data_IF_929946602300
#
_entry.id   IF_929946602300
#
_cell.length_a   1.000
_cell.length_b   1.000
_cell.length_c   1.000
_cell.angle_alpha   90.00
_cell.angle_beta   90.00
_cell.angle_gamma   90.00
#
_symmetry.space_group_name_H-M   'P 1'
#
loop_
_entity.id
_entity.type
_entity.pdbx_description
1 polymer ?
#
# COMPACT_ATOMS: atom_id res chain seq x y z
N UNK A 1 10.76 8.53 12.92
CA UNK A 1 11.80 9.40 13.40
C UNK A 1 13.17 8.10 12.68
N UNK A 2 12.58 7.01 12.09
CA UNK A 2 13.70 6.36 11.20
C UNK A 2 14.21 6.74 10.18
N UNK A 3 13.07 6.90 9.65
CA UNK A 3 12.67 7.12 7.71
C UNK A 3 13.67 8.76 7.61
N UNK A 4 13.57 9.13 8.49
CA UNK A 4 14.72 10.95 8.42
C UNK A 4 16.09 10.22 7.98
N UNK A 5 17.37 9.32 8.73
CA UNK A 5 17.91 9.07 8.10
C UNK A 5 18.66 8.19 7.41
N UNK A 6 17.91 7.84 6.37
CA UNK A 6 18.20 6.94 5.37
C UNK A 6 17.67 6.97 4.71
N UNK A 7 17.13 8.08 3.89
CA UNK A 7 16.40 8.27 2.58
C UNK A 7 16.67 10.06 2.32
N UNK A 8 16.76 10.54 0.99
CA UNK A 8 16.86 11.66 0.73
C UNK A 8 15.86 12.34 0.69
N UNK A 9 15.52 13.41 1.29
CA UNK A 9 14.40 14.55 1.34
C UNK A 9 13.72 14.51 0.24
N UNK A 10 14.42 14.56 -1.04
CA UNK A 10 13.23 14.07 -2.42
C UNK A 10 12.24 13.53 -2.66
N UNK A 11 13.16 11.89 -2.49
CA UNK A 11 12.71 10.97 -2.73
C UNK A 11 11.33 11.06 -1.64
N UNK A 12 11.20 11.05 -0.52
CA UNK A 12 10.18 10.97 0.72
C UNK A 12 9.39 11.25 0.38
N UNK A 13 9.24 12.74 -0.14
CA UNK A 13 7.74 13.12 -0.39
C UNK A 13 6.65 12.56 -1.95
N UNK A 14 7.61 12.38 -2.73
CA UNK A 14 6.94 11.41 -3.45
C UNK A 14 6.38 9.96 -3.26
N UNK A 15 6.88 9.23 -2.29
CA UNK A 15 6.34 8.05 -2.00
C UNK A 15 5.24 8.34 -0.62
N UNK A 16 5.06 9.29 -0.40
CA UNK A 16 4.51 9.50 1.21
C UNK A 16 3.15 10.42 0.43
N UNK A 17 2.67 11.14 -0.89
CA UNK A 17 1.84 11.47 -1.82
C UNK A 17 1.40 10.48 -1.80
N UNK A 18 1.60 9.62 -2.86
CA UNK A 18 0.86 8.09 -2.80
C UNK A 18 0.74 7.70 -2.20
N UNK A 19 0.88 7.64 -0.84
CA UNK A 19 0.45 6.57 0.31
C UNK A 19 -0.99 7.52 0.99
N UNK A 20 -0.79 9.10 1.19
CA UNK A 20 -1.65 9.64 1.66
C UNK A 20 -2.74 9.97 0.27
N UNK A 21 -2.89 9.84 -1.05
CA UNK A 21 -3.66 9.76 -2.16
C UNK A 21 -4.52 8.82 -2.38
N UNK A 22 -3.88 7.36 -1.63
CA UNK A 22 -4.75 6.26 -1.27
C UNK A 22 -5.60 6.32 0.08
N UNK A 23 -4.67 6.75 0.65
CA UNK A 23 -5.67 6.82 2.44
C UNK A 23 -7.20 7.93 1.46
N UNK A 24 -7.00 8.77 0.88
CA UNK A 24 -7.91 9.90 1.02
C UNK A 24 -9.13 8.78 -0.23
N UNK A 25 -8.39 8.30 -0.93
CA UNK A 25 -9.34 6.69 -1.86
C UNK A 25 -10.04 5.68 -0.68
N UNK A 26 -9.46 5.60 -0.27
CA UNK A 26 -9.97 4.52 0.83
C UNK A 26 -11.24 4.80 1.54
N UNK A 27 -11.03 6.04 2.10
CA UNK A 27 -11.55 6.77 2.86
C UNK A 27 -13.19 6.78 2.04
N UNK A 28 -12.82 7.12 1.48
CA UNK A 28 -14.49 7.78 0.31
C UNK A 28 -14.61 6.38 -0.64
N UNK A 29 -13.73 4.84 -0.81
CA UNK A 29 -14.74 3.76 -0.67
C UNK A 29 -15.60 3.43 0.48
N UNK A 30 -14.44 3.94 1.17
CA UNK A 30 -15.66 3.17 3.35
C UNK A 30 -16.86 3.38 3.19
N UNK A 31 -17.13 4.75 2.77
CA UNK A 31 -18.19 5.45 2.76
C UNK A 31 -19.32 5.04 1.76
N UNK A 32 -19.13 4.65 0.62
CA UNK A 32 -19.61 3.99 -0.99
C UNK A 32 -20.03 2.80 -0.26
N UNK A 33 -19.00 1.95 0.44
CA UNK A 33 -19.47 -0.04 1.06
C UNK A 33 -19.92 0.26 2.21
N UNK A 34 -20.44 1.55 2.66
CA UNK A 34 -21.33 1.83 3.84
C UNK A 34 -22.77 1.99 3.22
N UNK A 35 -22.62 2.69 2.30
CA UNK A 35 -24.16 2.89 1.76
C UNK A 35 -24.62 1.18 1.19
N UNK A 36 -23.87 0.60 0.54
CA UNK A 36 -24.09 -0.68 -0.38
C UNK A 36 -24.40 -1.53 0.64
N UNK A 37 -23.73 -1.12 2.47
CA UNK A 37 -24.15 -2.17 3.07
C UNK A 37 -25.83 -2.24 3.63
N UNK A 38 -26.15 -0.58 3.93
CA UNK A 38 -27.18 -0.66 4.34
C UNK A 38 -28.49 -0.95 3.49
N UNK A 39 -28.20 -1.34 1.73
CA UNK A 39 -28.81 -2.04 1.14
C UNK A 39 -29.21 -3.25 1.02
N UNK A 40 -28.17 -3.68 1.34
CA UNK A 40 -27.86 -5.12 1.64
C UNK A 40 -29.03 -5.80 2.67
N UNK A 41 -29.10 -4.58 3.79
CA UNK A 41 -30.17 -5.39 4.94
C UNK A 41 -31.58 -5.83 4.51
N UNK A 42 -31.45 -7.06 5.00
CA UNK A 42 -32.06 -8.24 4.38
C UNK A 42 -31.73 -9.03 3.07
N UNK A 43 -31.12 -8.62 2.68
CA UNK A 43 -30.33 -9.72 1.34
C UNK A 43 -30.21 -11.00 1.97
N UNK A 44 -31.00 -12.30 1.61
CA UNK A 44 -30.90 -13.45 2.08
C UNK A 44 -31.10 -13.67 3.50
N UNK A 45 -31.92 -12.85 4.37
CA UNK A 45 -32.42 -13.07 5.71
C UNK A 45 -31.43 -12.78 6.19
N UNK A 46 -30.17 -12.24 6.26
CA UNK A 46 -28.61 -11.87 7.03
C UNK A 46 -28.80 -10.35 7.45
N UNK A 47 -27.94 -10.56 8.36
CA UNK A 47 -27.53 -9.12 9.34
C UNK A 47 -26.51 -8.24 8.24
N UNK A 48 -26.70 -7.49 7.88
CA UNK A 48 -25.56 -6.14 7.14
C UNK A 48 -24.26 -6.50 7.58
N UNK A 49 -23.78 -6.73 8.90
CA UNK A 49 -22.85 -7.44 9.69
C UNK A 49 -21.86 -8.28 8.68
N UNK A 50 -22.62 -9.20 8.53
CA UNK A 50 -21.99 -10.67 8.11
C UNK A 50 -21.31 -10.65 6.98
N UNK A 51 -22.24 -9.38 5.57
CA UNK A 51 -21.58 -8.65 4.66
C UNK A 51 -20.49 -8.13 4.42
N UNK A 52 -20.03 -6.96 5.48
CA UNK A 52 -19.47 -6.47 5.83
C UNK A 52 -17.96 -7.56 6.40
N UNK A 53 -17.86 -8.31 7.14
CA UNK A 53 -16.70 -9.00 6.95
C UNK A 53 -16.21 -9.70 6.16
N UNK A 54 -17.21 -10.43 4.88
CA UNK A 54 -17.18 -11.23 3.42
C UNK A 54 -16.76 -10.25 2.77
N UNK A 55 -16.97 -8.83 2.46
CA UNK A 55 -16.57 -8.21 1.91
C UNK A 55 -15.18 -7.84 1.94
N UNK A 56 -14.90 -7.59 3.27
CA UNK A 56 -13.66 -6.87 4.06
C UNK A 56 -12.52 -8.33 3.97
N UNK A 57 -12.76 -9.29 4.21
CA UNK A 57 -12.18 -10.62 4.19
C UNK A 57 -11.97 -10.63 2.65
N UNK A 58 -12.48 -10.68 1.36
CA UNK A 58 -11.96 -10.64 0.22
C UNK A 58 -11.51 -9.65 -0.22
N UNK A 59 -11.67 -8.38 0.30
CA UNK A 59 -10.61 -7.10 0.27
C UNK A 59 -9.60 -7.82 0.33
N UNK A 60 -8.84 -8.07 1.49
CA UNK A 60 -7.62 -8.33 2.29
C UNK A 60 -6.74 -9.34 1.51
N UNK A 61 -7.68 -10.61 0.85
CA UNK A 61 -7.34 -11.83 0.25
C UNK A 61 -6.56 -11.22 -1.32
N UNK A 62 -7.24 -10.34 -1.70
CA UNK A 62 -7.29 -9.69 -3.06
C UNK A 62 -5.86 -8.75 -3.30
N UNK A 63 -6.11 -8.09 -1.93
CA UNK A 63 -4.35 -7.56 -1.51
C UNK A 63 -3.22 -8.08 -1.28
N UNK A 64 -3.60 -9.21 -0.63
CA UNK A 64 -2.25 -10.24 -0.18
C UNK A 64 -1.73 -11.08 -1.72
N UNK A 65 -2.89 -11.44 -2.51
CA UNK A 65 -2.16 -11.72 -3.87
C UNK A 65 -1.54 -10.66 -4.69
N UNK A 66 -2.05 -9.29 -4.39
CA UNK A 66 -1.35 -8.10 -5.26
C UNK A 66 -0.35 -7.90 -4.44
N UNK A 67 -0.10 -8.09 -3.30
CA UNK A 67 1.37 -7.98 -2.31
C UNK A 67 2.10 -8.90 -2.86
N UNK A 68 1.66 -9.95 -2.92
CA UNK A 68 2.38 -11.22 -3.17
C UNK A 68 3.09 -11.15 -4.62
N UNK A 69 2.24 -10.93 -5.86
CA UNK A 69 2.77 -10.46 -7.16
C UNK A 69 3.46 -9.29 -7.17
N UNK A 70 3.15 -7.99 -6.46
CA UNK A 70 3.65 -6.63 -6.72
C UNK A 70 5.21 -6.55 -6.22
N UNK A 71 5.18 -7.08 -4.69
CA UNK A 71 6.67 -7.48 -4.38
C UNK A 71 7.71 -7.98 -4.89
N UNK A 72 8.69 -7.89 -5.27
CA UNK A 72 9.99 -8.24 -5.79
C UNK A 72 11.02 -8.48 -4.85
N UNK A 73 11.03 -9.77 -4.36
CA UNK A 73 11.54 -10.35 -3.04
C UNK A 73 13.41 -9.78 -3.03
N UNK A 74 13.68 -9.14 -3.64
CA UNK A 74 15.32 -8.82 -3.92
C UNK A 74 15.21 -7.10 -4.25
N UNK A 75 15.92 -6.26 -3.15
CA UNK A 75 16.37 -5.06 -3.02
C UNK A 75 16.88 -4.44 -4.87
N UNK A 76 17.34 -5.53 -4.88
CA UNK A 76 17.89 -5.02 -6.76
C UNK A 76 17.31 -4.77 -7.89
N UNK A 77 15.75 -5.61 -7.78
CA UNK A 77 14.67 -5.31 -8.76
C UNK A 77 13.37 -4.79 -8.16
N UNK A 78 13.55 -4.05 -7.17
CA UNK A 78 12.51 -3.00 -7.07
C UNK A 78 12.30 -2.18 -8.22
N UNK A 79 11.10 -2.25 -8.60
CA UNK A 79 10.14 -1.61 -9.84
C UNK A 79 10.21 -0.12 -9.32
N UNK A 80 10.55 0.44 -7.82
CA UNK A 80 10.19 1.45 -6.98
C UNK A 80 12.12 2.25 -6.98
N UNK A 81 13.06 1.95 -7.94
CA UNK A 81 14.20 2.76 -7.72
C UNK A 81 13.79 2.92 -8.85
N UNK A 82 14.70 3.89 -9.78
CA UNK A 82 15.18 4.32 -10.78
C UNK A 82 16.79 3.93 -10.96
N UNK A 83 17.28 3.66 -12.14
CA UNK A 83 18.47 2.86 -11.94
C UNK A 83 19.47 4.08 -11.86
N UNK A 84 19.00 5.27 -11.63
CA UNK A 84 20.21 6.21 -10.82
C UNK A 84 20.08 6.04 -9.64
N UNK A 85 19.21 5.96 -9.13
CA UNK A 85 19.14 5.58 -7.25
C UNK A 85 19.89 4.55 -6.72
N UNK A 86 19.84 3.77 -8.14
CA UNK A 86 20.50 2.17 -7.41
C UNK A 86 22.52 2.69 -7.58
N UNK A 87 22.66 3.61 -8.44
CA UNK A 87 24.02 3.86 -8.50
C UNK A 87 24.43 4.76 -7.45
N UNK A 88 23.48 5.59 -7.17
CA UNK A 88 24.18 6.37 -5.75
C UNK A 88 24.15 5.77 -4.38
N UNK A 89 22.98 4.57 -4.07
CA UNK A 89 22.87 3.36 -3.24
C UNK A 89 24.36 2.61 -3.05
N UNK A 90 24.76 2.46 -3.90
CA UNK A 90 25.70 1.22 -4.02
C UNK A 90 27.22 2.30 -3.85
N UNK A 91 27.18 3.55 -4.23
CA UNK A 91 28.41 4.18 -4.10
C UNK A 91 28.52 4.63 -2.36
N UNK A 92 26.74 5.35 -1.89
CA UNK A 92 27.12 5.20 -0.26
C UNK A 92 27.27 4.17 0.41
N UNK A 93 27.29 2.91 -0.09
CA UNK A 93 27.36 1.86 0.16
C UNK A 93 28.88 1.64 0.86
N UNK A 94 29.73 2.19 -0.83
CA UNK A 94 30.84 1.64 -0.36
C UNK A 94 32.04 2.63 0.40
N UNK A 95 31.38 4.20 0.53
CA UNK A 95 31.89 5.07 1.26
C UNK A 95 31.85 4.87 2.72
N UNK A 96 30.97 4.05 3.54
CA UNK A 96 30.26 3.15 4.49
C UNK A 96 31.34 2.55 5.40
N UNK A 97 31.95 2.09 4.14
CA UNK A 97 32.75 0.43 4.57
C UNK A 97 34.71 1.26 4.05
N UNK A 98 35.17 2.11 3.62
CA UNK A 98 36.57 2.91 3.64
C UNK A 98 36.30 3.92 5.39
#
# INVERSE_FOLDING_TARGET
MYLTMVYERDGIAKRTSYLVSFTALFGAFGSLVAYGLLQMDGVGGYAVWRWMCLIEGAFSITCAFAVWFGLPSDVRKAYFLSDEERVIMDMRHQERLD
#
